data_IF_201282858612
#
_entry.id   IF_201282858612
#
_cell.length_a   1.000
_cell.length_b   1.000
_cell.length_c   1.000
_cell.angle_alpha   90.00
_cell.angle_beta   90.00
_cell.angle_gamma   90.00
#
_symmetry.space_group_name_H-M   'P 1'
#
loop_
_entity.id
_entity.type
_entity.pdbx_description
1 polymer ?
#
# COMPACT_ATOMS: atom_id res chain seq x y z
N UNK A 1 -2.00 -4.34 3.32
CA UNK A 1 -0.74 -4.96 4.18
C UNK A 1 -0.57 -3.83 5.93
N UNK A 2 -1.33 -3.87 7.03
CA UNK A 2 -0.87 -1.98 7.84
C UNK A 2 -0.17 -2.05 7.70
N UNK A 3 0.76 -0.72 7.92
CA UNK A 3 1.56 0.31 7.87
C UNK A 3 2.53 0.05 9.73
N UNK A 4 1.50 -0.89 10.37
CA UNK A 4 1.56 -1.13 11.97
C UNK A 4 3.18 -1.44 12.40
N UNK A 5 3.54 -2.47 11.33
CA UNK A 5 5.32 -3.39 11.52
C UNK A 5 6.33 -2.00 10.97
N UNK A 6 6.14 -1.15 9.92
CA UNK A 6 6.94 -0.01 9.55
C UNK A 6 6.68 1.26 10.99
N UNK A 7 6.38 1.34 11.80
CA UNK A 7 5.89 1.98 12.90
C UNK A 7 7.32 1.66 14.49
N UNK A 8 6.69 0.22 14.46
CA UNK A 8 7.24 -0.44 15.13
C UNK A 8 8.02 -1.75 14.78
N UNK A 9 8.95 -1.71 14.14
CA UNK A 9 9.41 -2.72 13.42
C UNK A 9 10.49 -3.54 13.82
N UNK A 10 10.51 -5.02 13.87
CA UNK A 10 10.59 -6.21 14.66
C UNK A 10 11.50 -7.11 13.26
N UNK A 11 12.41 -7.36 13.61
CA UNK A 11 13.19 -8.28 12.49
C UNK A 11 12.62 -9.89 12.63
N UNK A 12 12.44 -10.67 11.81
CA UNK A 12 12.17 -11.56 11.36
C UNK A 12 13.43 -12.95 12.16
N UNK A 13 14.24 -11.87 12.18
CA UNK A 13 15.22 -12.97 13.53
C UNK A 13 14.92 -13.13 14.81
N UNK A 14 13.96 -12.35 15.44
CA UNK A 14 12.66 -12.35 16.66
C UNK A 14 11.93 -14.02 16.34
N UNK A 15 11.73 -14.05 15.25
CA UNK A 15 10.52 -15.42 15.14
C UNK A 15 11.26 -16.70 15.75
N UNK A 16 10.15 -17.71 15.91
CA UNK A 16 10.03 -19.07 16.85
C UNK A 16 11.30 -19.77 16.06
N UNK A 17 11.84 -20.57 16.35
CA UNK A 17 13.33 -21.39 15.64
C UNK A 17 12.45 -21.77 14.68
N UNK A 18 11.16 -23.05 15.52
CA UNK A 18 10.42 -23.54 14.03
C UNK A 18 9.93 -22.60 12.73
N UNK A 19 9.70 -21.70 12.84
CA UNK A 19 9.23 -20.55 12.20
C UNK A 19 10.12 -20.53 11.13
N UNK A 20 11.45 -19.95 11.95
CA UNK A 20 12.89 -19.08 11.31
C UNK A 20 13.39 -20.88 10.61
N UNK A 21 13.15 -21.70 10.61
CA UNK A 21 13.90 -23.25 10.24
C UNK A 21 13.28 -23.02 8.75
N UNK A 22 11.97 -22.66 8.46
CA UNK A 22 10.96 -23.04 7.06
C UNK A 22 11.20 -21.86 6.68
N UNK A 23 11.81 -20.67 6.95
CA UNK A 23 12.41 -19.34 5.90
C UNK A 23 13.72 -19.69 5.70
N UNK A 24 14.59 -20.43 6.49
CA UNK A 24 15.77 -21.01 5.91
C UNK A 24 15.86 -21.72 4.77
N UNK A 25 14.77 -22.51 4.36
CA UNK A 25 14.40 -23.20 3.08
C UNK A 25 14.94 -22.39 2.24
N UNK A 26 16.41 -22.87 1.37
CA UNK A 26 16.54 -22.23 0.15
C UNK A 26 15.73 -22.83 -1.30
N UNK A 27 14.72 -23.06 -0.55
CA UNK A 27 13.27 -23.41 -1.66
C UNK A 27 12.53 -22.36 -2.09
N UNK A 28 12.59 -21.86 -0.81
CA UNK A 28 11.54 -20.09 -0.65
C UNK A 28 12.28 -18.93 -1.51
N UNK A 29 13.80 -19.27 -1.71
CA UNK A 29 14.50 -18.23 -2.47
C UNK A 29 14.94 -16.97 -1.86
N UNK A 30 14.46 -16.99 -0.85
CA UNK A 30 14.77 -15.93 -0.01
C UNK A 30 16.41 -15.09 0.12
N UNK A 31 17.18 -14.06 -0.68
CA UNK A 31 18.33 -14.08 -0.78
C UNK A 31 18.78 -13.43 -0.25
N UNK A 32 18.09 -12.07 0.80
CA UNK A 32 18.23 -11.17 1.76
C UNK A 32 18.44 -11.84 3.20
N UNK A 33 19.26 -11.08 4.53
CA UNK A 33 19.39 -11.67 5.27
C UNK A 33 17.78 -11.79 6.01
N UNK A 34 17.69 -12.63 6.80
CA UNK A 34 16.04 -12.36 8.00
C UNK A 34 16.22 -11.32 8.88
N UNK A 35 17.50 -10.59 9.03
CA UNK A 35 17.51 -9.40 9.70
C UNK A 35 17.12 -7.98 9.03
N UNK A 36 16.98 -8.63 7.45
CA UNK A 36 16.49 -6.56 6.89
C UNK A 36 14.56 -7.50 6.74
N UNK A 37 14.36 -8.68 7.22
CA UNK A 37 12.81 -8.79 6.65
C UNK A 37 12.00 -8.61 7.94
N UNK A 38 10.88 -7.80 8.02
CA UNK A 38 9.82 -7.32 9.67
C UNK A 38 8.93 -8.36 9.76
N UNK A 39 8.59 -8.29 10.53
CA UNK A 39 7.71 -9.25 11.20
C UNK A 39 6.66 -7.97 11.00
N UNK A 40 5.91 -8.79 9.65
CA UNK A 40 4.31 -8.07 9.37
C UNK A 40 3.08 -8.36 10.53
N UNK A 41 2.78 -9.90 10.66
CA UNK A 41 1.97 -10.16 11.59
C UNK A 41 2.41 -11.84 12.55
N UNK A 42 2.37 -11.94 13.48
CA UNK A 42 2.29 -13.53 14.29
C UNK A 42 1.74 -13.45 14.99
N UNK A 43 1.58 -14.88 14.84
CA UNK A 43 0.05 -15.78 15.83
C UNK A 43 0.54 -16.64 15.85
N UNK A 44 -0.25 -17.63 16.68
CA UNK A 44 0.12 -18.85 16.81
C UNK A 44 -0.68 -19.99 15.56
N UNK A 45 -1.18 -19.66 14.18
CA UNK A 45 -1.26 -19.95 13.60
C UNK A 45 -0.69 -19.47 11.79
N UNK A 46 -0.34 -18.60 12.24
CA UNK A 46 -0.21 -17.44 10.88
C UNK A 46 0.74 -16.11 11.37
N UNK A 47 2.21 -16.37 10.49
CA UNK A 47 3.17 -15.54 10.43
C UNK A 47 3.03 -14.93 9.37
N UNK A 48 3.61 -13.58 9.01
CA UNK A 48 3.78 -13.07 7.70
C UNK A 48 5.04 -12.33 8.26
N UNK A 49 5.91 -12.10 7.29
CA UNK A 49 7.14 -11.47 6.81
C UNK A 49 7.42 -10.51 6.08
N UNK A 50 7.99 -9.12 6.16
CA UNK A 50 7.81 -8.84 4.54
C UNK A 50 9.06 -8.02 4.88
N UNK A 51 9.66 -7.56 3.17
CA UNK A 51 10.86 -7.43 2.63
C UNK A 51 10.62 -5.97 1.92
N UNK A 52 11.64 -4.99 2.46
CA UNK A 52 11.13 -3.50 0.99
C UNK A 52 12.10 -4.23 0.12
N UNK A 53 11.47 -3.56 -1.25
CA UNK A 53 12.59 -3.66 -2.52
C UNK A 53 13.10 -2.97 -2.88
N UNK A 54 14.35 -3.16 -2.97
CA UNK A 54 15.40 -2.02 -3.54
C UNK A 54 14.18 -1.15 -5.07
N UNK A 55 13.89 -1.89 -5.64
CA UNK A 55 13.06 -1.26 -6.73
C UNK A 55 11.63 -1.65 -6.66
N UNK A 56 10.67 -0.78 -6.47
CA UNK A 56 9.11 -1.07 -6.62
C UNK A 56 8.56 -1.35 -7.75
N UNK A 57 7.94 -2.57 -7.66
CA UNK A 57 7.75 -3.40 -9.34
C UNK A 57 6.26 -3.16 -9.66
N UNK A 58 6.09 -2.36 -10.87
CA UNK A 58 5.09 -1.51 -11.47
C UNK A 58 4.33 -3.07 -12.22
N UNK A 59 3.29 -3.07 -11.75
CA UNK A 59 1.84 -4.20 -12.45
C UNK A 59 1.01 -3.58 -13.46
N UNK A 60 1.37 -2.08 -13.59
CA UNK A 60 0.49 -1.53 -14.79
C UNK A 60 -0.52 -0.75 -14.09
N UNK A 61 -1.22 -0.22 -14.19
CA UNK A 61 -2.50 0.71 -14.06
C UNK A 61 -2.63 1.36 -12.25
N UNK A 62 -1.30 1.80 -12.19
CA UNK A 62 -0.79 2.60 -10.85
C UNK A 62 -0.70 1.28 -9.86
N UNK A 63 -0.60 -0.06 -10.03
CA UNK A 63 -0.49 -1.00 -9.01
C UNK A 63 1.16 -1.36 -8.93
N UNK A 64 1.36 -0.71 -8.11
CA UNK A 64 2.73 -0.46 -7.77
C UNK A 64 3.18 -1.14 -6.06
N UNK A 65 4.37 -2.26 -5.95
CA UNK A 65 4.32 -2.66 -4.89
C UNK A 65 5.76 -2.58 -4.22
N UNK A 66 5.63 -2.51 -3.31
CA UNK A 66 7.09 -2.10 -2.67
C UNK A 66 7.80 -2.74 -1.79
N UNK A 67 7.07 -4.13 -1.43
CA UNK A 67 7.30 -5.03 -0.53
C UNK A 67 7.40 -6.42 -0.85
N UNK A 68 8.36 -7.43 -0.85
CA UNK A 68 8.31 -8.78 -0.87
C UNK A 68 7.49 -9.34 0.04
N UNK A 69 6.56 -10.33 0.50
CA UNK A 69 5.61 -10.67 1.50
C UNK A 69 5.55 -12.21 1.61
N UNK A 70 5.77 -12.78 2.37
CA UNK A 70 6.18 -14.25 2.74
C UNK A 70 5.56 -14.54 4.45
N UNK A 71 4.21 -15.29 4.12
CA UNK A 71 3.25 -16.13 5.32
C UNK A 71 3.29 -17.37 5.19
N UNK A 72 3.62 -17.97 6.20
CA UNK A 72 4.08 -19.14 6.85
C UNK A 72 2.62 -19.73 7.57
N UNK A 73 2.08 -20.77 7.61
CA UNK A 73 0.91 -20.71 8.36
C UNK A 73 1.19 -22.34 9.34
N UNK A 74 0.44 -22.16 9.94
CA UNK A 74 0.32 -24.16 10.60
C UNK A 74 0.02 -25.05 9.94
N UNK A 75 0.54 -26.02 9.85
CA UNK A 75 -0.07 -27.71 9.49
C UNK A 75 -1.73 -27.43 9.33
N UNK A 76 -2.29 -26.88 10.51
CA UNK A 76 -3.72 -26.98 10.09
C UNK A 76 -4.37 -26.54 8.38
N UNK A 77 -3.71 -25.48 8.21
CA UNK A 77 -3.88 -24.55 7.04
C UNK A 77 -3.26 -24.97 5.96
N UNK A 78 -3.25 -25.96 5.08
CA UNK A 78 -3.05 -25.98 3.42
C UNK A 78 -1.11 -25.94 3.73
N UNK A 79 -0.81 -25.22 4.41
CA UNK A 79 1.07 -24.93 4.31
C UNK A 79 1.35 -26.52 3.92
N UNK A 80 2.86 -25.59 2.78
CA UNK A 80 3.77 -26.97 2.34
C UNK A 80 5.15 -26.67 2.91
N UNK A 81 5.41 -27.86 3.63
CA UNK A 81 5.31 -28.74 3.23
C UNK A 81 4.15 -29.57 4.48
N UNK A 82 3.24 -30.10 3.97
CA UNK A 82 1.32 -30.73 5.00
C UNK A 82 2.38 -31.55 6.28
N UNK A 83 3.31 -32.28 6.28
CA UNK A 83 3.68 -32.86 7.14
C UNK A 83 4.61 -32.06 8.23
N UNK A 84 5.24 -30.51 7.88
CA UNK A 84 5.82 -30.01 9.37
C UNK A 84 4.90 -29.44 9.97
N UNK A 85 5.15 -28.46 11.39
CA UNK A 85 4.44 -27.83 11.95
C UNK A 85 3.82 -26.77 11.26
N UNK A 86 4.85 -26.00 10.66
CA UNK A 86 4.66 -24.30 10.38
C UNK A 86 5.12 -25.19 8.31
N UNK A 87 4.68 -24.39 7.54
CA UNK A 87 4.97 -24.26 6.14
C UNK A 87 4.41 -22.97 5.13
N UNK A 88 5.15 -22.94 3.97
CA UNK A 88 4.44 -22.01 3.30
C UNK A 88 3.40 -21.69 3.06
N UNK A 89 2.38 -20.78 3.23
CA UNK A 89 1.06 -20.68 2.80
C UNK A 89 1.04 -19.78 1.60
N UNK A 90 1.84 -18.57 1.70
CA UNK A 90 1.54 -17.43 0.35
C UNK A 90 3.17 -16.71 0.62
N UNK A 91 3.71 -16.80 -1.13
CA UNK A 91 4.65 -15.86 -1.63
C UNK A 91 3.87 -14.98 -2.40
N UNK A 92 4.41 -13.20 -2.21
CA UNK A 92 3.90 -12.12 -3.12
C UNK A 92 4.33 -10.84 -2.81
N UNK A 93 3.81 -10.29 -3.44
CA UNK A 93 4.59 -8.62 -3.44
C UNK A 93 3.09 -7.98 -2.51
N UNK A 94 3.55 -6.83 -1.85
CA UNK A 94 2.71 -5.94 -1.53
C UNK A 94 2.87 -4.68 -1.54
N UNK A 95 1.85 -3.56 -1.16
CA UNK A 95 2.19 -2.30 -0.33
C UNK A 95 1.91 -1.83 0.89
N UNK A 96 2.26 -1.71 2.07
CA UNK A 96 1.51 -1.11 3.31
C UNK A 96 1.02 -0.22 3.05
N UNK A 97 -0.42 -0.19 3.37
CA UNK A 97 -1.42 0.85 3.12
C UNK A 97 -1.66 1.34 4.86
N UNK A 98 -1.69 2.68 5.25
CA UNK A 98 -2.05 3.03 6.19
C UNK A 98 -3.98 2.79 6.88
N UNK A 99 -4.25 2.33 7.96
CA UNK A 99 -5.43 2.06 8.33
C UNK A 99 -6.12 3.47 8.41
N UNK A 100 -6.79 3.19 7.56
CA UNK A 100 -7.88 4.62 6.91
C UNK A 100 -9.39 4.35 7.52
N UNK A 101 -9.50 3.00 8.04
CA UNK A 101 -11.05 2.89 9.53
C UNK A 101 -11.99 2.01 8.37
N UNK A 102 -13.16 2.99 8.14
CA UNK A 102 -14.23 3.12 7.33
C UNK A 102 -13.69 2.92 5.88
N UNK A 103 -12.96 3.78 5.63
CA UNK A 103 -12.23 4.11 3.94
C UNK A 103 -11.47 3.24 3.14
N UNK A 104 -11.93 3.07 2.04
CA UNK A 104 -10.39 2.12 1.30
C UNK A 104 -9.44 2.75 0.55
N UNK A 105 -8.18 2.42 0.47
CA UNK A 105 -7.30 3.15 -0.29
C UNK A 105 -7.56 3.66 -1.85
N UNK A 106 -7.20 4.15 -2.60
CA UNK A 106 -7.80 4.73 -3.80
C UNK A 106 -6.35 5.51 -4.60
N UNK A 107 -6.13 4.81 -6.00
CA UNK A 107 -5.38 5.51 -6.66
C UNK A 107 -5.20 6.83 -6.94
N UNK A 108 -4.14 7.78 -6.87
CA UNK A 108 -4.33 9.36 -6.88
C UNK A 108 -3.20 9.58 -8.08
N UNK A 109 -4.02 10.62 -8.92
CA UNK A 109 -3.08 11.36 -10.11
C UNK A 109 -3.63 12.46 -10.16
N UNK A 110 -2.44 13.11 -10.82
CA UNK A 110 -2.63 15.14 -10.75
C UNK A 110 -3.83 15.30 -12.11
N UNK A 111 -4.98 15.57 -11.85
CA UNK A 111 -5.60 16.19 -13.25
C UNK A 111 -4.69 16.55 -14.50
N UNK A 112 -4.56 15.82 -15.26
CA UNK A 112 -3.68 16.62 -16.58
C UNK A 112 -4.46 17.73 -17.12
N UNK A 113 -5.73 18.32 -16.85
CA UNK A 113 -6.35 19.25 -17.19
C UNK A 113 -5.95 20.85 -16.86
N UNK A 114 -5.63 20.37 -15.68
CA UNK A 114 -5.43 21.12 -14.67
C UNK A 114 -4.34 20.89 -13.58
N UNK A 115 -3.15 21.00 -14.07
CA UNK A 115 -1.61 20.28 -13.41
C UNK A 115 -1.15 21.60 -12.85
N UNK A 116 -0.74 21.47 -11.67
CA UNK A 116 -0.62 22.52 -10.55
C UNK A 116 0.67 23.23 -10.50
N UNK A 117 0.40 24.68 -10.21
CA UNK A 117 1.82 24.97 -10.10
C UNK A 117 2.28 25.77 -9.30
N UNK A 118 3.44 26.71 -8.93
CA UNK A 118 4.24 26.80 -8.13
C UNK A 118 3.62 27.83 -7.10
N UNK A 119 2.68 28.39 -7.85
CA UNK A 119 1.31 29.59 -6.92
C UNK A 119 0.13 29.20 -6.80
N UNK A 120 -0.01 27.92 -6.94
CA UNK A 120 -0.95 27.67 -6.83
C UNK A 120 -1.55 27.64 -4.85
N UNK A 121 -2.70 27.51 -4.59
CA UNK A 121 -3.32 27.07 -3.27
C UNK A 121 -4.13 26.04 -3.46
N UNK A 122 -4.39 25.68 -4.67
CA UNK A 122 -5.22 24.68 -4.92
C UNK A 122 -4.80 23.19 -5.94
N UNK A 123 -4.75 22.27 -5.81
CA UNK A 123 -4.35 20.97 -6.43
C UNK A 123 -5.40 20.07 -6.97
N UNK A 124 -5.81 19.94 -8.07
CA UNK A 124 -6.51 19.50 -8.81
C UNK A 124 -5.98 17.88 -9.13
N UNK A 125 -6.68 16.92 -8.37
CA UNK A 125 -6.49 15.66 -8.64
C UNK A 125 -7.18 14.83 -9.30
N UNK A 126 -7.32 13.33 -9.71
CA UNK A 126 -7.98 12.50 -10.12
C UNK A 126 -7.70 11.06 -9.04
N UNK A 127 -8.81 10.72 -8.59
CA UNK A 127 -9.12 9.89 -7.64
C UNK A 127 -9.79 8.90 -7.88
N UNK A 128 -9.00 7.18 -8.29
CA UNK A 128 -9.55 6.56 -9.02
C UNK A 128 -10.01 5.34 -7.73
N UNK A 129 -11.18 4.47 -7.84
CA UNK A 129 -11.49 3.76 -6.80
C UNK A 129 -10.68 2.29 -6.70
N UNK A 130 -10.13 1.84 -6.32
CA UNK A 130 -9.91 -0.02 -6.43
C UNK A 130 -10.93 -0.78 -5.73
N UNK A 131 -11.91 -0.63 -5.03
CA UNK A 131 -12.90 -1.19 -5.04
C UNK A 131 -13.70 -0.76 -6.16
N UNK A 132 -15.00 -2.44 -6.75
CA UNK A 132 -15.78 -1.97 -7.63
C UNK A 132 -16.72 -1.12 -7.15
N UNK A 133 -17.05 -0.40 -8.08
CA UNK A 133 -18.39 0.30 -8.55
C UNK A 133 -19.12 0.45 -9.60
N UNK A 134 -19.21 -0.10 -10.70
CA UNK A 134 -20.16 -0.88 -11.32
C UNK A 134 -20.01 1.09 -12.42
N UNK A 135 -18.62 1.58 -12.97
CA UNK A 135 -18.54 2.34 -13.06
C UNK A 135 -18.94 4.08 -13.04
N UNK A 136 -19.39 3.81 -11.62
CA UNK A 136 -19.68 4.83 -11.35
C UNK A 136 -18.87 5.46 -11.18
N UNK A 137 -18.97 7.10 -10.90
CA UNK A 137 -17.98 8.16 -10.03
C UNK A 137 -17.92 8.23 -8.81
N UNK A 138 -16.88 8.03 -7.72
CA UNK A 138 -17.02 8.59 -6.37
C UNK A 138 -17.31 9.74 -5.80
N UNK A 139 -18.16 10.69 -6.54
CA UNK A 139 -18.79 11.92 -5.76
C UNK A 139 -19.12 11.78 -4.21
N UNK A 140 -18.77 12.61 -3.51
CA UNK A 140 -19.39 12.70 -2.09
C UNK A 140 -18.99 11.10 -1.45
N UNK A 141 -17.99 10.43 -1.92
CA UNK A 141 -17.40 9.28 -0.65
C UNK A 141 -15.64 9.42 -1.03
N UNK A 142 -15.40 10.47 -1.59
CA UNK A 142 -13.68 10.75 -1.59
C UNK A 142 -13.66 11.80 -0.67
N UNK A 143 -12.40 11.07 0.24
CA UNK A 143 -12.64 12.04 1.30
C UNK A 143 -10.73 12.24 1.75
N UNK A 144 -10.56 13.43 1.97
CA UNK A 144 -9.05 13.65 2.32
C UNK A 144 -9.11 13.38 3.92
N UNK A 145 -8.49 12.56 4.26
CA UNK A 145 -8.34 12.03 5.74
C UNK A 145 -6.94 12.55 6.39
N UNK A 146 -6.08 12.65 5.84
CA UNK A 146 -4.62 13.48 6.48
C UNK A 146 -4.30 14.06 5.52
N UNK A 147 -3.70 15.46 5.78
CA UNK A 147 -3.00 16.54 4.90
C UNK A 147 -1.50 17.61 5.43
N UNK A 148 -0.74 16.74 5.36
CA UNK A 148 1.16 17.45 5.82
C UNK A 148 1.50 18.00 5.10
N UNK A 149 1.44 19.72 5.22
CA UNK A 149 2.29 20.45 4.72
C UNK A 149 3.41 20.46 5.16
N UNK A 150 4.53 20.17 4.48
CA UNK A 150 5.85 20.93 5.19
C UNK A 150 6.53 21.76 4.08
N UNK A 151 7.96 21.73 4.38
CA UNK A 151 8.61 23.18 3.21
C UNK A 151 8.79 22.49 2.37
N UNK A 152 9.18 21.09 2.05
CA UNK A 152 9.61 20.28 0.70
C UNK A 152 8.05 19.20 0.29
N UNK A 153 7.32 19.00 1.02
CA UNK A 153 6.31 18.00 0.58
C UNK A 153 4.93 18.47 0.68
N UNK A 154 4.27 17.89 0.22
CA UNK A 154 2.54 17.76 0.52
C UNK A 154 2.65 16.70 0.68
N UNK A 155 1.94 15.68 1.30
CA UNK A 155 1.39 14.51 1.71
C UNK A 155 -0.06 14.48 2.01
N UNK A 156 -0.60 13.54 1.38
CA UNK A 156 -2.22 13.50 1.48
C UNK A 156 -2.62 11.82 1.32
N UNK A 157 -3.21 11.87 2.00
CA UNK A 157 -3.91 11.16 2.79
C UNK A 157 -5.42 10.75 2.40
N UNK A 158 -5.68 10.31 1.16
CA UNK A 158 -7.05 10.42 0.36
C UNK A 158 -7.73 9.05 1.06
N UNK A 159 -9.14 8.80 1.13
CA UNK A 159 -9.74 7.59 1.27
C UNK A 159 -10.81 7.59 0.63
N UNK A 160 -11.69 6.64 -0.21
CA UNK A 160 -13.03 6.59 -0.77
C UNK A 160 -14.00 5.52 0.34
N UNK A 161 -14.89 6.03 0.44
CA UNK A 161 -15.81 5.31 1.11
C UNK A 161 -16.71 4.13 0.48
N UNK A 162 -16.42 3.19 0.76
CA UNK A 162 -16.95 1.77 -0.29
C UNK A 162 -18.69 2.06 -0.84
N UNK A 163 -18.78 1.38 -1.90
CA UNK A 163 -19.90 1.81 -2.11
C UNK A 163 -20.63 -0.06 -1.89
N UNK A 164 -21.64 -0.46 -1.90
CA UNK A 164 -22.53 -1.34 -1.68
C UNK A 164 -22.94 -2.12 -2.95
N UNK A 165 -22.34 -2.98 -3.51
CA UNK A 165 -23.12 -4.18 -4.49
C UNK A 165 -22.45 -3.50 -5.76
N UNK A 166 -21.17 -3.20 -5.71
CA UNK A 166 -20.79 -2.91 -7.74
C UNK A 166 -19.86 -4.09 -8.47
N UNK A 167 -19.93 -3.82 -9.46
CA UNK A 167 -19.29 -5.18 -10.19
C UNK A 167 -18.23 -4.13 -11.20
N UNK A 168 -17.01 -4.84 -11.19
CA UNK A 168 -15.65 -3.92 -11.93
C UNK A 168 -15.55 -4.14 -13.46
N UNK A 169 -16.96 -2.74 -13.88
CA UNK A 169 -16.84 -3.15 -15.33
C UNK A 169 -15.87 -2.17 -15.73
N UNK A 170 -15.62 -0.96 -15.18
CA UNK A 170 -14.97 0.22 -14.72
C UNK A 170 -14.68 0.95 -13.66
N UNK A 171 -13.62 1.33 -12.93
CA UNK A 171 -13.45 2.55 -12.40
C UNK A 171 -12.96 3.72 -12.52
N UNK A 172 -14.13 4.58 -13.11
CA UNK A 172 -13.76 5.92 -13.57
C UNK A 172 -12.69 6.88 -12.71
N UNK A 173 -11.31 7.69 -13.23
CA UNK A 173 -11.02 8.58 -12.09
C UNK A 173 -12.40 9.63 -11.49
N UNK A 174 -12.59 9.87 -10.37
CA UNK A 174 -13.35 11.34 -10.05
C UNK A 174 -12.61 12.47 -9.68
N UNK A 175 -12.69 13.96 -10.23
CA UNK A 175 -12.17 14.93 -9.67
C UNK A 175 -12.27 15.44 -8.23
N UNK A 176 -11.51 15.48 -7.96
CA UNK A 176 -10.88 16.04 -6.17
C UNK A 176 -9.98 16.90 -6.08
N UNK A 177 -10.52 17.82 -5.51
CA UNK A 177 -9.55 19.22 -4.92
C UNK A 177 -9.04 19.34 -3.35
N UNK A 178 -7.82 19.72 -3.82
CA UNK A 178 -6.99 19.73 -2.29
C UNK A 178 -6.63 21.49 -2.11
N UNK A 179 -7.05 21.67 -0.80
CA UNK A 179 -6.78 23.36 -0.57
C UNK A 179 -5.85 23.00 0.45
N UNK A 180 -4.60 23.88 0.05
CA UNK A 180 -3.54 24.18 0.89
C UNK A 180 -3.59 25.42 1.53
N UNK A 181 -3.05 25.41 2.86
CA UNK A 181 -2.85 26.88 3.69
C UNK A 181 -1.38 27.76 3.13
N UNK A 182 -0.64 26.98 2.15
CA UNK A 182 0.13 27.98 1.62
C UNK A 182 -0.15 27.45 -0.31
N UNK A 183 1.11 28.17 -0.86
CA UNK A 183 1.51 27.84 -2.35
C UNK A 183 2.00 26.73 -2.65
N UNK A 184 1.87 25.91 -3.55
CA UNK A 184 2.21 24.83 -3.78
C UNK A 184 4.25 24.84 -3.68
N UNK A 185 4.56 26.09 -4.00
CA UNK A 185 6.15 26.44 -4.31
C UNK A 185 7.08 25.83 -4.80
N UNK A 186 6.84 24.76 -5.38
CA UNK A 186 7.58 23.63 -6.18
C UNK A 186 7.48 22.48 -5.14
N UNK A 187 7.03 22.23 -4.11
CA UNK A 187 6.78 21.07 -3.49
C UNK A 187 6.38 20.27 -3.77
N UNK A 188 6.79 18.72 -3.17
CA UNK A 188 6.43 17.43 -4.04
C UNK A 188 5.16 17.05 -3.07
N UNK A 189 3.88 16.56 -3.84
CA UNK A 189 2.63 16.26 -3.91
C UNK A 189 3.20 14.62 -3.75
N UNK A 190 2.68 13.92 -2.48
CA UNK A 190 2.73 12.46 -2.01
C UNK A 190 1.77 12.22 -1.73
N UNK A 191 1.10 11.03 -1.70
CA UNK A 191 -0.03 10.04 -1.33
C UNK A 191 1.02 8.91 -0.43
N UNK A 192 0.43 9.83 1.06
CA UNK A 192 0.48 8.68 1.70
C UNK A 192 0.00 7.81 2.36
N UNK A 193 -1.03 7.46 1.78
CA UNK A 193 -1.95 6.25 1.83
C UNK A 193 -1.19 5.40 2.00
N UNK A 194 0.02 5.12 1.67
CA UNK A 194 1.21 4.19 1.04
C UNK A 194 2.69 4.21 1.71
N UNK A 195 3.44 3.04 2.18
CA UNK A 195 4.21 3.18 2.38
C UNK A 195 4.96 2.13 1.55
N UNK A 196 6.49 2.74 0.98
CA UNK A 196 6.64 4.46 1.68
C UNK A 196 5.52 5.14 0.43
N UNK A 197 5.63 6.25 1.14
CA UNK A 197 5.10 7.66 0.24
C UNK A 197 4.92 7.98 -1.13
N UNK A 198 4.74 8.07 -1.87
CA UNK A 198 4.68 8.31 -3.05
C UNK A 198 4.40 9.34 -4.39
N UNK A 199 5.09 10.12 -4.71
CA UNK A 199 5.08 11.34 -5.74
C UNK A 199 3.69 11.00 -6.53
N UNK A 200 2.45 11.56 -6.23
CA UNK A 200 1.24 11.80 -7.44
C UNK A 200 1.82 12.68 -8.51
N UNK A 201 1.75 11.32 -9.87
CA UNK A 201 1.87 11.82 -10.79
C UNK A 201 0.79 12.02 -11.97
N UNK A 202 1.24 12.29 -13.00
CA UNK A 202 -0.28 12.74 -14.11
C UNK A 202 -0.82 10.88 -14.36
N UNK A 203 -1.65 10.65 -15.06
CA UNK A 203 -2.00 9.09 -15.42
C UNK A 203 -1.01 8.74 -16.47
N UNK A 204 -0.74 7.98 -16.12
CA UNK A 204 0.13 6.75 -17.70
C UNK A 204 -1.03 6.71 -18.48
N UNK A 205 -0.64 7.15 -19.91
CA UNK A 205 -1.31 7.34 -21.08
C UNK A 205 -1.57 5.75 -21.54
#
# INVERSE_FOLDING_TARGET
MPTQALTTPRPATELPAEVLSVLDDPALGIEEPLSEWLIAHESAELVTIMHELDEPVDLGAGDIRSYALITIAAAAEQAIPLEAPWGLHRSTLCTPTIDLGSFTEAGVTLDPDALPQSGDERIALLVTERECNSGQLAIDRIELIELIETKTTVELVIGVQPSTGGTCVSNPPTPFTVDLEQPLAGRTILNAAVAPARAVTRPQS
#
